data_IF_609372967634
#
_entry.id   IF_609372967634
#
_cell.length_a   1.000
_cell.length_b   1.000
_cell.length_c   1.000
_cell.angle_alpha   90.00
_cell.angle_beta   90.00
_cell.angle_gamma   90.00
#
_symmetry.space_group_name_H-M   'P 1'
#
loop_
_entity.id
_entity.type
_entity.pdbx_description
1 polymer ?
#
# COMPACT_ATOMS: atom_id res chain seq x y z
N UNK A 1 15.54 -6.96 2.10
CA UNK A 1 16.47 -7.31 2.61
C UNK A 1 16.33 -8.07 3.49
N UNK A 2 16.60 -9.16 3.97
CA UNK A 2 15.61 -9.64 5.09
C UNK A 2 17.18 -10.27 6.01
N UNK A 3 16.83 -9.59 7.55
CA UNK A 3 17.69 -9.44 8.27
C UNK A 3 17.54 -10.52 9.19
N UNK A 4 18.48 -11.97 9.72
CA UNK A 4 18.58 -12.90 10.77
C UNK A 4 19.01 -12.42 12.08
N UNK A 5 18.46 -12.57 13.00
CA UNK A 5 19.56 -12.88 14.44
C UNK A 5 20.73 -13.44 14.12
N UNK A 6 21.68 -13.27 14.90
CA UNK A 6 23.34 -13.89 15.31
C UNK A 6 22.28 -14.49 16.65
N UNK A 7 22.61 -16.08 16.56
CA UNK A 7 22.83 -17.03 18.08
C UNK A 7 23.39 -16.29 18.96
N UNK A 8 24.86 -16.37 18.29
CA UNK A 8 26.03 -16.12 19.15
C UNK A 8 27.14 -15.08 18.61
N UNK A 9 28.07 -14.77 19.40
CA UNK A 9 29.38 -13.76 18.76
C UNK A 9 29.97 -14.82 18.27
N UNK A 10 30.31 -16.10 18.49
CA UNK A 10 31.26 -17.27 17.40
C UNK A 10 30.10 -17.32 16.35
N UNK A 11 29.35 -16.95 15.39
CA UNK A 11 29.11 -17.02 14.51
C UNK A 11 28.90 -16.19 13.48
N UNK A 12 29.63 -14.96 14.21
CA UNK A 12 30.00 -13.79 13.21
C UNK A 12 31.14 -13.97 12.76
N UNK A 13 31.48 -13.81 10.94
CA UNK A 13 32.21 -14.23 10.34
C UNK A 13 32.94 -13.13 9.77
N UNK A 14 34.44 -12.89 9.21
CA UNK A 14 34.85 -11.84 8.37
C UNK A 14 33.87 -12.19 7.06
N UNK A 15 33.77 -10.96 6.19
CA UNK A 15 33.12 -10.43 5.46
C UNK A 15 31.34 -10.66 5.38
N UNK A 16 31.35 -11.23 6.34
CA UNK A 16 29.35 -11.06 6.95
C UNK A 16 28.83 -9.68 6.61
N UNK A 17 27.93 -9.68 5.95
CA UNK A 17 26.97 -8.42 5.54
C UNK A 17 25.92 -8.20 6.80
N UNK A 18 26.67 -7.38 7.70
CA UNK A 18 25.66 -6.75 9.49
C UNK A 18 24.86 -5.85 9.17
N UNK A 19 23.74 -5.87 9.96
CA UNK A 19 23.06 -4.77 10.37
C UNK A 19 23.57 -4.14 11.58
N UNK A 20 24.10 -3.04 11.91
CA UNK A 20 24.28 -2.63 13.26
C UNK A 20 23.64 -1.05 13.76
N UNK A 21 23.84 -0.65 14.63
CA UNK A 21 23.22 0.96 15.37
C UNK A 21 24.14 1.40 15.33
N UNK A 22 24.72 2.52 14.59
CA UNK A 22 25.23 3.79 14.91
C UNK A 22 25.18 4.37 16.31
N UNK A 23 26.19 5.23 16.59
CA UNK A 23 26.02 5.72 17.91
C UNK A 23 25.50 7.11 17.63
N UNK A 24 24.54 7.16 16.36
CA UNK A 24 23.82 7.91 16.34
C UNK A 24 22.11 7.15 16.08
N UNK A 25 22.16 6.08 16.38
CA UNK A 25 21.10 5.06 16.72
C UNK A 25 20.16 4.70 15.33
N UNK A 26 21.08 4.93 13.63
CA UNK A 26 20.65 5.13 12.60
C UNK A 26 20.89 3.08 12.82
N UNK A 27 20.29 2.23 12.28
CA UNK A 27 20.49 1.29 11.48
C UNK A 27 21.37 1.40 10.43
N UNK A 28 22.48 0.71 10.16
CA UNK A 28 23.26 1.20 8.77
C UNK A 28 23.75 -0.48 8.62
N UNK A 29 23.76 -1.32 7.79
CA UNK A 29 24.29 -2.23 6.92
C UNK A 29 25.10 -2.54 5.83
N UNK A 30 26.73 -3.24 6.28
CA UNK A 30 28.06 -2.54 6.14
C UNK A 30 28.85 -4.00 5.90
N UNK A 31 29.79 -4.47 5.61
CA UNK A 31 30.68 -5.29 5.38
C UNK A 31 31.67 -5.66 6.66
N UNK A 32 31.50 -6.59 7.13
CA UNK A 32 32.64 -6.80 8.25
C UNK A 32 34.09 -6.98 7.79
N UNK A 33 35.01 -6.50 7.58
CA UNK A 33 36.58 -6.26 6.87
C UNK A 33 37.46 -6.46 7.77
N UNK A 34 37.62 -6.47 9.25
CA UNK A 34 38.13 -6.98 10.11
C UNK A 34 37.13 -7.62 11.57
N UNK A 35 38.68 -8.68 11.98
CA UNK A 35 37.72 -8.80 13.31
C UNK A 35 38.78 -8.44 14.52
N UNK A 36 38.63 -7.61 15.52
CA UNK A 36 39.29 -7.41 16.50
C UNK A 36 39.16 -8.12 17.35
N UNK A 37 40.64 -8.72 18.09
CA UNK A 37 40.86 -9.97 19.05
C UNK A 37 42.07 -9.08 20.21
N UNK A 38 41.22 -9.94 21.05
CA UNK A 38 42.15 -9.53 22.56
C UNK A 38 43.59 -10.18 22.72
N UNK A 39 44.00 -10.60 23.79
CA UNK A 39 45.64 -10.62 23.47
C UNK A 39 46.09 -12.48 24.21
N UNK A 40 43.83 -12.92 24.29
CA UNK A 40 43.81 -14.73 23.97
C UNK A 40 43.53 -15.24 23.39
N UNK A 41 43.23 -14.19 21.75
CA UNK A 41 42.71 -14.74 20.45
C UNK A 41 41.35 -14.51 20.35
N UNK A 42 40.53 -14.42 21.59
CA UNK A 42 39.58 -14.01 21.59
C UNK A 42 38.47 -12.70 20.75
N UNK A 43 37.54 -12.90 19.63
CA UNK A 43 37.10 -11.83 19.26
C UNK A 43 36.45 -10.77 19.90
N UNK A 44 36.48 -9.43 19.94
CA UNK A 44 36.37 -8.34 21.30
C UNK A 44 35.32 -7.38 20.16
N UNK A 45 35.70 -7.12 19.04
CA UNK A 45 35.00 -6.19 18.42
C UNK A 45 34.94 -6.31 16.79
N UNK A 46 34.27 -6.01 15.64
CA UNK A 46 34.08 -6.18 15.02
C UNK A 46 34.31 -4.23 14.03
N UNK A 47 35.01 -4.96 12.92
CA UNK A 47 35.03 -3.41 12.18
C UNK A 47 34.34 -3.58 10.84
N UNK A 48 33.73 -2.38 10.40
CA UNK A 48 32.93 -2.42 9.42
C UNK A 48 33.22 -1.60 8.29
N UNK A 49 32.69 -1.62 7.11
CA UNK A 49 32.79 -0.81 5.63
C UNK A 49 31.78 -1.46 4.60
N UNK A 50 31.42 0.32 3.90
CA UNK A 50 30.46 -0.06 3.25
C UNK A 50 31.02 -0.79 1.79
N UNK A 51 30.27 -1.49 1.14
CA UNK A 51 31.08 -1.78 -0.03
C UNK A 51 31.37 -1.16 -1.03
N UNK A 52 30.73 0.48 -1.21
CA UNK A 52 30.89 1.33 -2.25
C UNK A 52 32.30 2.39 -1.45
N UNK A 53 31.91 2.89 -0.08
CA UNK A 53 33.23 3.30 0.63
C UNK A 53 34.77 2.50 -0.02
N UNK A 54 35.53 3.97 0.37
CA UNK A 54 37.08 3.63 0.23
C UNK A 54 37.72 3.20 2.11
N UNK A 55 36.65 4.03 3.14
CA UNK A 55 37.26 4.29 4.32
C UNK A 55 36.29 3.55 5.53
N UNK A 56 36.67 2.62 6.58
CA UNK A 56 36.50 1.94 7.05
C UNK A 56 35.22 3.06 8.42
N UNK A 57 34.41 2.27 8.71
CA UNK A 57 33.23 2.89 9.23
C UNK A 57 33.57 3.56 10.89
N UNK A 58 35.03 2.97 11.62
CA UNK A 58 35.61 3.12 12.49
C UNK A 58 35.63 4.96 12.81
N UNK A 59 35.01 5.49 13.60
CA UNK A 59 35.41 7.11 13.43
C UNK A 59 34.30 8.24 13.28
N UNK A 60 34.07 7.20 12.17
CA UNK A 60 32.58 8.26 11.51
C UNK A 60 30.85 7.39 11.98
N UNK A 61 31.00 5.94 12.26
CA UNK A 61 29.81 5.71 12.45
C UNK A 61 29.95 5.00 13.75
N UNK A 62 31.24 4.77 14.92
CA UNK A 62 31.44 4.11 15.96
C UNK A 62 32.96 4.82 16.17
N UNK A 63 33.11 4.93 17.72
CA UNK A 63 34.44 5.24 18.23
C UNK A 63 35.56 5.05 17.80
N UNK A 64 35.81 3.38 18.36
CA UNK A 64 36.85 1.79 18.21
C UNK A 64 36.34 1.18 17.30
N UNK A 65 35.49 -0.12 17.85
CA UNK A 65 35.38 -1.45 17.24
C UNK A 65 33.38 -1.50 17.83
N UNK A 66 32.74 -2.47 16.91
CA UNK A 66 31.72 -2.50 17.03
C UNK A 66 31.93 -3.78 18.24
N UNK A 67 30.92 -3.58 19.30
CA UNK A 67 30.57 -4.65 19.62
C UNK A 67 29.17 -5.64 19.04
N UNK A 68 29.49 -6.88 20.22
CA UNK A 68 28.19 -7.84 19.57
C UNK A 68 26.70 -7.14 20.03
N UNK A 69 26.82 -6.80 21.16
CA UNK A 69 25.79 -5.72 21.23
C UNK A 69 25.06 -5.21 20.48
N UNK A 70 25.49 -4.09 19.83
CA UNK A 70 25.38 -3.26 18.73
C UNK A 70 24.82 -3.60 17.44
N UNK A 71 25.33 -5.25 17.34
CA UNK A 71 24.96 -6.04 16.01
C UNK A 71 23.08 -6.17 16.23
N UNK A 72 22.05 -6.00 15.12
CA UNK A 72 20.95 -6.28 15.03
C UNK A 72 20.95 -7.60 14.55
N UNK A 73 21.85 -7.68 13.18
CA UNK A 73 21.34 -9.02 12.28
C UNK A 73 22.53 -9.18 11.13
N UNK A 74 22.67 -10.59 10.83
CA UNK A 74 23.08 -10.97 9.64
C UNK A 74 22.23 -10.91 8.28
N UNK A 75 22.40 -10.55 7.11
CA UNK A 75 22.09 -10.90 5.75
C UNK A 75 21.84 -11.76 5.48
N UNK A 76 20.92 -12.69 5.49
CA UNK A 76 19.94 -13.99 5.17
C UNK A 76 20.42 -14.36 4.28
N UNK A 77 21.13 -13.44 3.39
CA UNK A 77 20.93 -13.76 1.69
C UNK A 77 19.65 -13.46 0.53
N UNK A 78 18.89 -13.57 1.35
CA UNK A 78 17.64 -13.01 0.80
C UNK A 78 16.78 -11.67 -0.06
N UNK A 79 16.83 -11.12 -0.71
CA UNK A 79 16.02 -10.32 -0.94
C UNK A 79 14.47 -10.20 -1.76
N UNK A 80 13.90 -9.33 -1.53
CA UNK A 80 12.54 -9.26 -1.82
C UNK A 80 12.35 -8.01 -3.52
N UNK A 81 13.23 -9.13 -4.16
CA UNK A 81 13.26 -8.55 -5.76
C UNK A 81 12.00 -7.00 -5.68
N UNK A 82 12.38 -6.44 -6.92
CA UNK A 82 11.35 -5.69 -7.07
C UNK A 82 10.58 -4.28 -6.08
N UNK A 83 10.67 -4.34 -4.91
CA UNK A 83 9.99 -3.90 -3.84
C UNK A 83 10.81 -2.87 -3.57
N UNK A 84 12.05 -2.66 -4.05
CA UNK A 84 12.92 -1.40 -4.33
C UNK A 84 12.78 -0.30 -5.10
N UNK A 85 11.86 -0.84 -6.33
CA UNK A 85 11.37 -0.07 -7.73
C UNK A 85 9.99 0.65 -6.98
N UNK A 86 9.35 -0.03 -6.63
CA UNK A 86 8.00 0.60 -5.96
C UNK A 86 8.44 1.64 -4.96
N UNK A 87 9.29 1.72 -4.04
CA UNK A 87 9.50 2.53 -2.80
C UNK A 87 9.71 3.96 -3.77
N UNK A 88 11.15 3.68 -4.78
CA UNK A 88 11.40 4.73 -5.67
C UNK A 88 10.64 5.09 -6.44
N UNK A 89 9.57 4.43 -7.23
CA UNK A 89 8.76 4.93 -7.23
C UNK A 89 7.94 6.16 -6.73
N UNK A 90 7.03 5.57 -5.74
CA UNK A 90 6.22 6.32 -5.12
C UNK A 90 7.27 7.45 -4.30
N UNK A 91 8.57 7.60 -4.50
CA UNK A 91 8.91 9.23 -4.36
C UNK A 91 9.24 9.58 -5.03
N UNK A 92 9.50 9.41 -6.20
CA UNK A 92 9.23 10.60 -7.42
C UNK A 92 8.41 10.91 -7.74
N UNK A 93 8.58 12.42 -8.14
CA UNK A 93 7.67 13.21 -8.63
C UNK A 93 5.98 12.68 -9.25
N UNK A 94 6.89 11.83 -9.87
CA UNK A 94 5.18 11.10 -10.88
C UNK A 94 4.56 10.28 -9.77
N UNK A 95 5.49 9.06 -9.09
CA UNK A 95 4.57 8.49 -7.96
C UNK A 95 3.67 9.40 -7.01
N UNK A 96 4.25 10.46 -6.75
CA UNK A 96 3.48 11.37 -5.49
C UNK A 96 2.13 12.09 -6.22
N UNK A 97 2.37 12.40 -7.72
CA UNK A 97 1.70 12.65 -8.31
C UNK A 97 0.30 11.84 -8.37
N UNK A 98 0.87 10.15 -8.88
CA UNK A 98 -0.49 9.02 -8.99
C UNK A 98 -0.79 9.26 -7.61
N UNK A 99 0.00 8.85 -6.66
CA UNK A 99 -1.04 8.64 -5.21
C UNK A 99 -2.28 10.10 -4.76
N UNK A 100 -2.02 11.38 -5.41
CA UNK A 100 -2.52 12.17 -5.38
C UNK A 100 -3.78 12.15 -6.06
N UNK A 101 -3.47 11.97 -7.18
CA UNK A 101 -4.52 11.79 -8.39
C UNK A 101 -5.53 10.88 -7.57
N UNK A 102 -5.02 9.54 -7.34
CA UNK A 102 -6.14 8.09 -6.83
C UNK A 102 -6.72 8.97 -6.00
N UNK A 103 -5.64 9.56 -4.46
CA UNK A 103 -6.94 10.56 -3.65
C UNK A 103 -8.09 11.15 -4.37
N UNK A 104 -7.65 11.73 -5.19
CA UNK A 104 -8.88 12.82 -5.66
C UNK A 104 -9.60 11.83 -6.21
N UNK A 105 -9.51 11.00 -7.22
CA UNK A 105 -10.87 10.30 -7.95
C UNK A 105 -11.69 9.46 -6.59
N UNK A 106 -10.93 9.23 -5.69
CA UNK A 106 -11.72 8.75 -4.22
C UNK A 106 -12.05 9.68 -3.73
N UNK A 107 -12.54 10.85 -3.47
CA UNK A 107 -12.98 12.22 -3.55
C UNK A 107 -14.31 12.19 -4.06
N UNK A 108 -13.72 12.98 -5.61
CA UNK A 108 -14.85 12.76 -6.45
C UNK A 108 -15.95 11.63 -6.27
N UNK A 109 -15.39 10.42 -6.11
CA UNK A 109 -16.06 8.87 -6.18
C UNK A 109 -17.26 9.38 -5.19
N UNK A 110 -17.30 9.51 -3.50
CA UNK A 110 -17.62 9.66 -2.36
C UNK A 110 -18.98 10.88 -2.78
N UNK A 111 -18.36 11.74 -3.21
CA UNK A 111 -19.31 13.08 -3.55
C UNK A 111 -20.53 12.26 -4.45
N UNK A 112 -20.13 12.26 -5.64
CA UNK A 112 -21.10 11.96 -6.82
C UNK A 112 -21.66 10.72 -6.38
N UNK A 113 -21.30 9.81 -5.64
CA UNK A 113 -22.36 8.50 -5.04
C UNK A 113 -22.89 9.13 -3.83
N UNK A 114 -23.21 9.91 -3.72
CA UNK A 114 -23.67 10.64 -2.41
C UNK A 114 -24.76 11.96 -3.27
N UNK A 115 -24.41 12.17 -4.12
CA UNK A 115 -25.57 13.03 -5.01
C UNK A 115 -26.17 12.71 -5.45
N UNK A 116 -26.15 11.30 -6.48
CA UNK A 116 -26.89 10.30 -6.75
C UNK A 116 -27.85 9.72 -6.17
N UNK A 117 -27.49 9.30 -4.80
CA UNK A 117 -28.30 8.55 -3.98
C UNK A 117 -29.76 9.84 -3.72
N UNK A 118 -28.92 11.07 -2.95
CA UNK A 118 -29.94 12.19 -2.83
C UNK A 118 -31.25 12.48 -3.65
N UNK A 119 -30.59 12.11 -5.28
CA UNK A 119 -31.29 12.57 -6.29
C UNK A 119 -32.77 11.31 -6.74
N UNK A 120 -31.36 10.01 -5.99
CA UNK A 120 -32.65 9.25 -6.33
C UNK A 120 -33.73 8.83 -5.34
N UNK A 121 -33.59 9.21 -4.12
CA UNK A 121 -34.26 9.50 -2.71
C UNK A 121 -35.15 10.28 -2.98
N UNK A 122 -35.09 11.66 -3.81
CA UNK A 122 -35.98 12.83 -4.07
C UNK A 122 -37.32 12.38 -4.83
N UNK A 123 -36.74 11.21 -6.26
CA UNK A 123 -37.13 10.63 -6.98
C UNK A 123 -38.31 9.59 -6.22
N UNK A 124 -37.99 9.07 -5.84
CA UNK A 124 -38.36 8.28 -5.00
C UNK A 124 -39.84 8.53 -4.30
N UNK A 125 -39.01 9.92 -3.36
CA UNK A 125 -40.27 10.57 -2.49
C UNK A 125 -41.38 11.16 -2.76
N UNK A 126 -41.00 11.83 -4.10
CA UNK A 126 -41.82 12.58 -5.52
C UNK A 126 -43.21 11.79 -5.98
N UNK A 127 -42.67 10.17 -6.01
CA UNK A 127 -43.11 9.35 -6.97
C UNK A 127 -44.13 8.86 -5.77
N UNK A 128 -43.74 8.34 -4.81
CA UNK A 128 -44.59 7.55 -3.60
C UNK A 128 -46.13 8.99 -3.05
N UNK A 129 -45.39 10.30 -3.15
CA UNK A 129 -46.49 11.33 -2.59
C UNK A 129 -47.80 11.31 -3.28
N UNK A 130 -46.65 11.48 -4.66
CA UNK A 130 -48.14 11.63 -6.10
C UNK A 130 -49.07 10.16 -6.13
N UNK A 131 -48.35 9.40 -6.21
CA UNK A 131 -49.22 8.07 -5.95
C UNK A 131 -50.32 8.00 -5.09
N UNK A 132 -49.90 8.42 -4.12
CA UNK A 132 -51.00 8.28 -2.70
C UNK A 132 -50.71 6.99 -2.26
N UNK A 133 -49.39 6.24 -2.28
CA UNK A 133 -49.18 5.17 -1.83
C UNK A 133 -48.41 4.85 -0.41
N UNK A 134 -48.77 4.30 0.72
CA UNK A 134 -48.04 3.90 1.47
C UNK A 134 -46.92 3.40 1.69
N UNK A 135 -45.64 3.64 1.81
CA UNK A 135 -44.22 2.93 1.41
C UNK A 135 -44.33 1.38 1.98
N UNK A 136 -45.07 1.15 2.64
CA UNK A 136 -44.95 -0.21 3.51
C UNK A 136 -46.61 -0.99 2.26
N UNK A 137 -47.05 -0.43 1.45
CA UNK A 137 -47.48 -1.08 0.27
C UNK A 137 -47.15 -1.90 -0.66
N UNK A 138 -45.84 -0.98 -1.05
CA UNK A 138 -44.71 -1.52 -1.98
C UNK A 138 -44.04 -2.30 -1.55
N UNK A 139 -43.54 -2.75 -0.02
CA UNK A 139 -42.66 -3.79 0.08
C UNK A 139 -42.98 -5.09 -0.23
N UNK A 140 -44.61 -5.14 -0.65
CA UNK A 140 -44.88 -6.64 -0.87
C UNK A 140 -44.98 -6.71 -2.35
N UNK A 141 -45.07 -6.15 -3.20
CA UNK A 141 -45.21 -5.61 -4.42
C UNK A 141 -44.30 -5.92 -5.76
N UNK A 142 -44.23 -7.08 -6.61
CA UNK A 142 -43.18 -6.82 -7.57
C UNK A 142 -43.44 -5.73 -8.49
N UNK A 143 -42.56 -4.82 -8.87
CA UNK A 143 -42.58 -3.58 -9.85
C UNK A 143 -41.69 -4.09 -10.56
N UNK A 144 -42.90 -4.60 -12.12
CA UNK A 144 -42.11 -4.31 -13.23
C UNK A 144 -42.35 -3.23 -14.07
N UNK A 145 -40.94 -2.42 -14.01
CA UNK A 145 -41.07 -1.27 -14.79
C UNK A 145 -41.10 -1.22 -16.43
N UNK A 146 -42.32 -0.62 -16.70
CA UNK A 146 -42.98 -0.86 -18.32
C UNK A 146 -43.07 0.54 -18.32
N UNK A 147 -41.66 1.15 -19.26
CA UNK A 147 -41.57 2.15 -20.43
C UNK A 147 -42.46 2.10 -21.20
N UNK A 148 -43.43 3.06 -21.55
CA UNK A 148 -44.08 3.18 -22.29
C UNK A 148 -43.84 4.91 -23.25
N UNK A 149 -43.95 4.70 -24.31
CA UNK A 149 -43.45 5.93 -25.11
C UNK A 149 -45.13 5.77 -26.00
N UNK A 150 -45.72 7.31 -26.51
CA UNK A 150 -46.52 7.02 -27.71
C UNK A 150 -46.02 8.06 -28.60
N UNK A 151 -45.75 7.83 -29.83
CA UNK A 151 -45.62 8.22 -30.90
C UNK A 151 -46.74 8.37 -32.24
N UNK A 152 -46.89 8.98 -32.59
CA UNK A 152 -47.79 9.35 -34.06
C UNK A 152 -48.91 8.57 -33.16
N UNK A 153 -49.65 8.28 -32.52
CA UNK A 153 -50.83 7.77 -32.09
C UNK A 153 -50.59 6.29 -31.88
N UNK A 154 -49.25 5.91 -32.46
CA UNK A 154 -48.84 4.31 -31.18
C UNK A 154 -48.34 4.30 -29.61
N UNK A 155 -48.69 3.28 -29.37
CA UNK A 155 -48.52 2.95 -27.91
C UNK A 155 -46.97 1.76 -28.14
N UNK A 156 -45.89 2.05 -27.90
CA UNK A 156 -44.39 1.10 -27.38
C UNK A 156 -44.03 1.15 -26.39
N UNK A 157 -43.82 -0.31 -25.83
CA UNK A 157 -43.03 -0.72 -24.23
C UNK A 157 -41.66 -1.27 -24.68
N UNK A 158 -41.31 -0.77 -23.59
CA UNK A 158 -39.96 -0.98 -23.68
C UNK A 158 -39.68 -2.09 -22.36
N UNK A 159 -39.26 -3.71 -22.85
CA UNK A 159 -39.50 -4.59 -22.27
C UNK A 159 -37.89 -5.16 -22.34
N UNK A 160 -37.03 -4.91 -21.19
CA UNK A 160 -35.30 -5.92 -21.42
C UNK A 160 -34.55 -4.91 -22.45
N UNK A 161 -35.11 -3.98 -22.43
CA UNK A 161 -33.97 -3.07 -23.55
C UNK A 161 -34.69 -3.50 -25.59
N UNK A 162 -35.76 -4.09 -25.27
CA UNK A 162 -36.34 -4.08 -26.40
C UNK A 162 -37.65 -3.50 -26.79
N UNK A 163 -38.01 -2.29 -27.69
CA UNK A 163 -38.79 -1.71 -28.11
C UNK A 163 -40.16 -2.78 -28.86
N UNK A 164 -41.44 -2.84 -28.03
CA UNK A 164 -42.10 -3.83 -28.60
C UNK A 164 -43.27 -2.86 -29.17
N UNK A 165 -44.02 -3.50 -29.91
CA UNK A 165 -45.24 -2.44 -30.35
C UNK A 165 -46.26 -2.96 -29.79
N UNK A 166 -46.81 -2.33 -28.90
CA UNK A 166 -48.62 -2.62 -28.08
C UNK A 166 -49.28 -2.31 -29.54
N UNK A 167 -50.08 -3.65 -29.74
CA UNK A 167 -50.90 -3.52 -31.49
C UNK A 167 -52.27 -2.97 -30.68
N UNK A 168 -52.92 -2.40 -31.39
CA UNK A 168 -54.25 -1.10 -31.32
C UNK A 168 -55.04 -2.25 -30.39
#
# INVERSE_FOLDING_TARGET
ILIEKYAAADEVKLYDVVAYTADDDRVIVHRIVDLVEDSTGSVVGYITRGDANIADDTGTFYASYLRFDDLVGKYSGQQIPAVGYAVVFFQSPAGIATVLALLYIFIISDIVADRNEKVLNRRKIFLLSTLNIEPNDIKNRKFQDIERLEISGRTYSFKGGILDRLED
#
